data_IF_384534701920
#
_entry.id   IF_384534701920
#
_cell.length_a   1.000
_cell.length_b   1.000
_cell.length_c   1.000
_cell.angle_alpha   90.00
_cell.angle_beta   90.00
_cell.angle_gamma   90.00
#
_symmetry.space_group_name_H-M   'P 1'
#
loop_
_entity.id
_entity.type
_entity.pdbx_description
1 polymer ?
#
# COMPACT_ATOMS: atom_id res chain seq x y z
N UNK A 1 5.88 1.21 3.89
CA UNK A 1 5.57 1.08 3.00
C UNK A 1 7.09 0.52 3.01
N UNK A 2 7.56 -0.19 1.32
CA UNK A 2 9.02 -0.91 1.02
C UNK A 2 9.38 -0.93 -0.47
N UNK A 3 10.71 0.46 -0.54
CA UNK A 3 11.13 0.20 -1.37
C UNK A 3 11.95 -0.67 -1.77
N UNK A 4 12.12 -1.58 -2.76
CA UNK A 4 12.88 -2.68 -3.46
C UNK A 4 14.23 -1.98 -3.76
N UNK A 5 15.41 -2.67 -3.42
CA UNK A 5 16.75 -2.28 -3.86
C UNK A 5 16.91 -3.39 -4.96
N UNK A 6 16.65 -4.04 -5.35
CA UNK A 6 16.44 -5.57 -6.52
C UNK A 6 14.97 -5.87 -6.08
N UNK A 7 15.16 -5.84 -7.90
CA UNK A 7 13.93 -6.35 -9.13
C UNK A 7 14.63 -7.79 -9.70
N UNK A 8 14.26 -8.53 -9.81
CA UNK A 8 14.37 -9.68 -10.41
C UNK A 8 12.95 -10.45 -10.86
N UNK A 9 13.65 -11.24 -12.11
CA UNK A 9 12.75 -12.36 -12.73
C UNK A 9 12.97 -13.68 -12.77
N UNK A 10 12.60 -14.93 -11.76
CA UNK A 10 12.67 -16.23 -12.07
C UNK A 10 11.89 -17.01 -12.79
N UNK A 11 12.51 -17.63 -14.02
CA UNK A 11 11.44 -18.39 -14.21
C UNK A 11 11.16 -20.02 -13.35
N UNK A 12 9.45 -19.97 -13.29
CA UNK A 12 9.33 -21.83 -12.45
C UNK A 12 8.54 -22.13 -13.56
N UNK A 13 8.54 -23.70 -13.88
CA UNK A 13 7.45 -24.33 -14.13
C UNK A 13 6.40 -25.08 -13.44
N UNK A 14 5.25 -24.28 -13.76
CA UNK A 14 4.27 -24.64 -13.09
C UNK A 14 3.15 -25.93 -13.85
N UNK A 15 2.68 -26.97 -12.69
CA UNK A 15 1.93 -27.79 -13.13
C UNK A 15 0.45 -28.15 -13.22
N UNK A 16 -0.17 -27.08 -14.17
CA UNK A 16 -1.52 -26.92 -14.38
C UNK A 16 -2.32 -28.17 -14.61
N UNK A 17 -2.13 -29.04 -14.66
CA UNK A 17 -2.51 -30.38 -15.21
C UNK A 17 -4.28 -30.27 -14.75
N UNK A 18 -4.57 -29.53 -13.53
CA UNK A 18 -5.87 -29.62 -12.68
C UNK A 18 -6.94 -28.84 -14.01
N UNK A 19 -6.70 -28.09 -14.75
CA UNK A 19 -7.15 -27.38 -15.33
C UNK A 19 -6.85 -27.37 -16.43
N UNK A 20 -6.26 -28.53 -16.97
CA UNK A 20 -6.06 -29.19 -18.16
C UNK A 20 -5.20 -28.49 -19.23
N UNK A 21 -4.43 -27.50 -18.91
CA UNK A 21 -3.35 -26.21 -19.48
C UNK A 21 -2.09 -27.17 -19.53
N UNK A 22 -1.71 -28.26 -19.16
CA UNK A 22 -0.25 -29.10 -18.91
C UNK A 22 0.50 -28.33 -18.08
N UNK A 23 2.20 -28.66 -18.27
CA UNK A 23 3.36 -27.86 -17.54
C UNK A 23 3.30 -26.60 -18.11
N UNK A 24 3.49 -25.61 -17.55
CA UNK A 24 3.74 -24.10 -18.21
C UNK A 24 4.79 -23.31 -17.57
N UNK A 25 5.53 -23.07 -18.48
CA UNK A 25 6.98 -22.33 -17.84
C UNK A 25 6.39 -20.27 -17.49
N UNK A 26 6.42 -20.28 -16.89
CA UNK A 26 6.03 -18.38 -15.93
C UNK A 26 7.34 -18.04 -15.34
N UNK A 27 6.78 -16.88 -15.35
CA UNK A 27 8.24 -16.04 -14.66
C UNK A 27 7.24 -15.36 -13.19
N UNK A 28 8.40 -15.56 -12.23
CA UNK A 28 8.00 -15.02 -11.01
C UNK A 28 8.59 -13.59 -10.33
N UNK A 29 7.73 -12.86 -10.26
CA UNK A 29 8.94 -11.13 -10.36
C UNK A 29 9.13 -10.94 -8.43
N UNK A 30 9.80 -11.06 -8.23
CA UNK A 30 10.75 -10.98 -7.04
C UNK A 30 11.19 -9.59 -6.43
N UNK A 31 10.79 -9.06 -5.39
CA UNK A 31 11.59 -7.51 -4.81
C UNK A 31 12.22 -7.95 -3.53
N UNK A 32 13.72 -7.98 -3.24
CA UNK A 32 14.46 -8.19 -2.09
C UNK A 32 14.03 -10.02 -1.75
N UNK A 33 14.32 -10.51 -2.78
CA UNK A 33 13.87 -12.13 -2.52
C UNK A 33 12.51 -12.81 -1.76
N UNK A 34 11.18 -11.43 -1.86
CA UNK A 34 10.00 -11.63 -1.90
C UNK A 34 9.33 -11.92 -3.28
N UNK A 35 8.50 -13.06 -3.19
CA UNK A 35 8.35 -12.65 -4.62
C UNK A 35 6.78 -12.39 -4.24
N UNK A 36 6.53 -11.05 -5.29
CA UNK A 36 5.31 -10.12 -5.32
C UNK A 36 4.20 -10.60 -6.67
N UNK A 37 4.86 -10.89 -8.02
CA UNK A 37 4.10 -12.30 -8.44
C UNK A 37 4.24 -13.53 -8.93
N UNK A 38 3.24 -14.19 -8.76
CA UNK A 38 3.97 -15.63 -9.09
C UNK A 38 3.64 -15.91 -10.73
N UNK A 39 2.84 -15.14 -11.64
CA UNK A 39 3.03 -15.13 -13.18
C UNK A 39 2.91 -13.96 -14.05
N UNK A 40 3.89 -13.58 -13.98
CA UNK A 40 3.69 -11.69 -14.75
C UNK A 40 3.21 -12.24 -15.56
N UNK A 41 3.43 -12.51 -16.56
CA UNK A 41 3.25 -12.65 -17.84
C UNK A 41 1.12 -12.89 -18.43
N UNK A 42 0.91 -13.15 -17.06
CA UNK A 42 -0.78 -14.16 -16.79
C UNK A 42 -1.50 -13.02 -15.91
N UNK A 43 -0.87 -11.62 -15.70
CA UNK A 43 -2.01 -10.98 -14.98
C UNK A 43 -2.22 -10.37 -15.85
N UNK A 44 -3.75 -9.59 -15.85
CA UNK A 44 -4.38 -9.19 -16.41
C UNK A 44 -4.59 -7.62 -15.93
N UNK A 45 -3.91 -6.64 -16.77
CA UNK A 45 -3.12 -5.48 -16.31
C UNK A 45 -4.88 -4.52 -17.20
N UNK A 46 -5.72 -5.12 -17.73
CA UNK A 46 -6.44 -3.92 -18.04
C UNK A 46 -7.85 -4.33 -17.09
N UNK A 47 -7.80 -5.42 -15.99
CA UNK A 47 -8.46 -5.64 -15.21
C UNK A 47 -8.44 -4.85 -13.59
N UNK A 48 -9.22 -4.32 -13.10
CA UNK A 48 -9.58 -3.26 -11.73
C UNK A 48 -10.34 -4.02 -10.54
N UNK A 49 -9.38 -4.12 -9.39
CA UNK A 49 -8.29 -4.26 -9.44
C UNK A 49 -7.31 -5.61 -9.57
N UNK A 50 -6.20 -5.18 -9.82
CA UNK A 50 -5.32 -6.30 -10.52
C UNK A 50 -4.63 -7.26 -9.63
N UNK A 51 -5.06 -8.81 -10.23
CA UNK A 51 -4.32 -9.77 -9.32
C UNK A 51 -3.19 -10.46 -9.21
N UNK A 52 -2.00 -10.08 -8.67
CA UNK A 52 -0.86 -10.07 -8.40
C UNK A 52 -0.58 -11.73 -8.59
N UNK A 53 -1.12 -12.28 -7.51
CA UNK A 53 -1.12 -13.81 -6.63
C UNK A 53 -2.47 -14.76 -7.89
N UNK A 54 -1.98 -15.30 -8.69
CA UNK A 54 -3.23 -16.22 -9.18
C UNK A 54 -3.27 -17.61 -9.00
N UNK A 55 -3.92 -18.18 -8.98
CA UNK A 55 -3.96 -19.35 -8.67
C UNK A 55 -3.05 -20.22 -9.28
N UNK A 56 -2.29 -21.04 -8.51
CA UNK A 56 -1.54 -21.89 -9.43
C UNK A 56 -1.88 -22.91 -9.91
N UNK A 57 -2.94 -23.32 -10.00
CA UNK A 57 -3.33 -24.92 -10.82
C UNK A 57 -3.99 -24.54 -11.95
N UNK A 58 -4.50 -23.04 -12.18
CA UNK A 58 -4.71 -22.47 -13.62
C UNK A 58 -4.78 -21.23 -13.80
N UNK A 59 -3.53 -20.14 -13.33
CA UNK A 59 -3.21 -18.90 -13.54
C UNK A 59 -4.02 -17.87 -14.17
N UNK A 60 -5.60 -18.20 -13.72
CA UNK A 60 -6.75 -17.57 -14.07
C UNK A 60 -7.32 -16.41 -13.01
N UNK A 61 -7.15 -14.94 -13.43
CA UNK A 61 -7.44 -14.22 -12.24
C UNK A 61 -8.92 -14.80 -12.03
N UNK A 62 -9.31 -14.27 -10.89
CA UNK A 62 -10.40 -14.67 -9.57
C UNK A 62 -10.69 -16.07 -9.91
N UNK A 63 -9.68 -16.78 -10.15
CA UNK A 63 -10.07 -18.18 -9.63
C UNK A 63 -9.46 -18.61 -8.46
N UNK A 64 -8.68 -17.63 -7.79
CA UNK A 64 -7.96 -18.07 -7.07
C UNK A 64 -8.58 -16.61 -5.76
N UNK A 65 -8.61 -16.84 -4.76
CA UNK A 65 -9.11 -15.23 -3.33
C UNK A 65 -7.83 -14.39 -3.34
N UNK A 66 -7.88 -13.71 -3.24
CA UNK A 66 -7.43 -12.67 -2.50
C UNK A 66 -6.00 -12.10 -3.62
N UNK A 67 -4.97 -11.63 -3.51
CA UNK A 67 -3.72 -11.25 -4.07
C UNK A 67 -4.09 -10.00 -4.94
N UNK A 68 -5.32 -9.13 -4.84
CA UNK A 68 -5.24 -8.09 -5.23
C UNK A 68 -4.91 -6.81 -4.82
N UNK A 69 -4.87 -5.49 -5.65
CA UNK A 69 -3.62 -4.66 -5.72
C UNK A 69 -4.41 -4.08 -6.46
N UNK A 70 -4.20 -2.07 -6.15
CA UNK A 70 -4.32 -1.05 -6.86
C UNK A 70 -3.24 -0.52 -7.31
N UNK A 71 -2.96 0.02 -8.46
CA UNK A 71 -2.12 1.23 -8.66
C UNK A 71 -1.84 2.31 -8.50
N UNK A 72 -1.22 3.11 -7.91
CA UNK A 72 -1.30 4.53 -7.69
C UNK A 72 0.12 5.07 -7.71
N UNK A 73 0.35 6.57 -8.50
CA UNK A 73 0.88 7.51 -8.55
C UNK A 73 0.98 8.34 -7.48
N UNK A 74 1.65 8.56 -7.23
CA UNK A 74 1.86 9.06 -5.71
C UNK A 74 3.55 9.82 -5.49
N UNK A 75 3.56 11.24 -5.55
CA UNK A 75 5.06 12.05 -5.26
C UNK A 75 6.19 11.78 -6.07
N UNK A 76 5.71 11.73 -7.81
CA UNK A 76 7.01 10.53 -8.00
C UNK A 76 7.46 9.01 -8.24
N UNK A 77 6.61 8.33 -7.12
CA UNK A 77 6.36 6.95 -6.75
C UNK A 77 5.10 6.16 -7.47
N UNK A 78 5.52 4.84 -7.86
CA UNK A 78 4.30 4.23 -7.73
C UNK A 78 4.04 3.52 -6.87
N UNK A 79 2.80 3.51 -6.03
CA UNK A 79 2.29 2.42 -5.06
C UNK A 79 1.42 1.24 -5.63
N UNK A 80 2.17 0.20 -4.85
CA UNK A 80 1.07 -1.09 -5.07
C UNK A 80 0.12 -1.14 -3.71
N UNK A 81 -0.92 -0.61 -3.34
CA UNK A 81 -1.75 -0.91 -2.42
C UNK A 81 -2.89 -1.50 -2.71
N UNK A 82 -3.54 -2.16 -1.51
CA UNK A 82 -4.21 -2.88 -1.28
C UNK A 82 -5.86 -2.44 -1.87
N UNK A 83 -6.76 -2.84 -2.91
CA UNK A 83 -7.71 -2.57 -3.52
C UNK A 83 -8.82 -2.40 -2.18
N UNK A 84 -8.79 -0.64 -1.00
CA UNK A 84 -9.57 -0.52 -0.38
C UNK A 84 -11.33 -0.66 -0.86
N UNK A 85 -11.20 0.14 -1.96
CA UNK A 85 -12.43 0.05 -2.31
C UNK A 85 -13.55 -1.15 -2.36
N UNK A 86 -13.02 -2.17 -3.03
CA UNK A 86 -13.21 -3.43 -2.95
C UNK A 86 -13.50 -4.26 -1.79
N UNK A 87 -12.31 -3.86 -0.83
CA UNK A 87 -12.42 -4.51 0.56
C UNK A 87 -13.83 -4.19 1.23
N UNK A 88 -14.82 -2.69 1.23
CA UNK A 88 -15.30 -2.41 1.61
C UNK A 88 -16.38 -2.79 1.17
N UNK A 89 -17.19 -3.76 0.51
CA UNK A 89 -17.97 -3.86 -0.16
C UNK A 89 -18.59 -5.04 0.60
N UNK A 90 -18.56 -5.74 1.23
CA UNK A 90 -18.65 -6.62 2.32
C UNK A 90 -17.60 -7.73 2.50
N UNK A 91 -17.96 -9.00 3.33
CA UNK A 91 -17.42 -9.80 4.14
C UNK A 91 -17.05 -11.20 3.36
N UNK A 92 -17.98 -11.28 2.05
CA UNK A 92 -17.31 -12.34 1.56
C UNK A 92 -16.10 -11.77 0.48
N UNK A 93 -15.86 -10.35 0.44
CA UNK A 93 -14.89 -9.92 -0.31
C UNK A 93 -13.66 -9.38 0.61
N UNK A 94 -13.73 -9.56 1.82
CA UNK A 94 -12.23 -9.76 2.32
C UNK A 94 -11.23 -11.27 2.23
N UNK A 95 -11.93 -12.15 1.54
CA UNK A 95 -10.90 -13.11 0.67
C UNK A 95 -10.77 -13.52 -0.51
N UNK A 96 -11.76 -12.28 -1.26
CA UNK A 96 -11.67 -11.91 -2.65
C UNK A 96 -11.08 -11.29 -2.58
N UNK A 97 -10.87 -10.03 -2.25
CA UNK A 97 -9.71 -8.85 -2.14
C UNK A 97 -8.46 -8.88 -0.89
N UNK A 98 -8.23 -9.86 -0.46
CA UNK A 98 -7.43 -10.34 0.19
C UNK A 98 -5.93 -9.47 -0.24
N UNK A 99 -5.27 -8.63 0.56
CA UNK A 99 -4.20 -8.35 -0.20
C UNK A 99 -2.96 -9.01 -0.41
N UNK A 100 -2.45 -9.12 -1.27
CA UNK A 100 -1.18 -10.07 -1.37
C UNK A 100 -0.32 -10.44 0.18
N UNK A 101 0.19 -11.68 0.41
CA UNK A 101 1.16 -12.10 1.68
C UNK A 101 1.70 -11.40 1.88
N UNK A 102 2.40 -10.86 1.06
CA UNK A 102 3.88 -10.14 1.88
C UNK A 102 3.61 -8.93 2.10
N UNK A 103 2.26 -8.19 1.90
CA UNK A 103 1.82 -6.78 2.37
C UNK A 103 1.63 -7.27 3.76
N UNK A 104 1.45 -8.02 3.78
CA UNK A 104 1.01 -8.25 5.76
C UNK A 104 2.39 -8.43 6.14
N UNK A 105 3.69 -8.89 6.10
CA UNK A 105 4.98 -8.41 6.27
C UNK A 105 5.83 -7.50 6.12
N UNK A 106 5.73 -7.25 4.62
CA UNK A 106 6.61 -5.46 4.47
C UNK A 106 5.81 -4.93 4.25
N UNK A 107 4.49 -4.06 4.43
CA UNK A 107 3.77 -2.96 3.79
C UNK A 107 3.45 -3.32 2.24
N UNK A 108 3.22 -2.36 1.80
CA UNK A 108 3.04 -1.46 0.11
C UNK A 108 4.22 -1.93 -0.46
N UNK A 109 4.09 -1.88 -1.35
CA UNK A 109 5.41 -1.91 -2.53
C UNK A 109 5.05 0.06 -2.33
N UNK A 110 6.47 0.35 -2.71
CA UNK A 110 6.47 1.92 -3.72
C UNK A 110 8.05 1.88 -4.78
N UNK A 111 7.69 2.11 -5.76
CA UNK A 111 8.39 1.60 -6.65
C UNK A 111 8.68 3.12 -7.32
N UNK A 112 10.02 3.38 -7.19
CA UNK A 112 10.77 4.46 -8.05
C UNK A 112 10.30 4.45 -9.65
N UNK A 113 9.97 5.50 -10.64
CA UNK A 113 10.06 5.28 -11.93
C UNK A 113 10.81 4.26 -12.65
N UNK A 114 12.42 3.85 -12.59
CA UNK A 114 13.49 3.03 -12.66
C UNK A 114 13.07 1.97 -12.25
N UNK A 115 12.53 1.48 -10.91
CA UNK A 115 11.55 0.12 -10.81
C UNK A 115 10.58 -0.17 -11.32
N UNK A 116 9.20 0.40 -11.88
CA UNK A 116 8.53 0.22 -12.38
C UNK A 116 8.85 0.07 -14.01
N UNK A 117 9.59 0.60 -14.38
CA UNK A 117 10.39 0.65 -15.65
C UNK A 117 11.22 -0.74 -15.98
N UNK A 118 11.88 -1.58 -14.68
CA UNK A 118 12.42 -2.59 -14.43
C UNK A 118 11.31 -3.95 -14.67
N UNK A 119 10.37 -3.73 -14.13
CA UNK A 119 9.20 -4.76 -14.19
C UNK A 119 8.43 -4.45 -15.54
N UNK A 120 8.38 -3.64 -16.04
CA UNK A 120 7.22 -3.37 -17.47
C UNK A 120 8.55 -4.17 -18.31
N UNK A 121 9.61 -4.37 -18.35
CA UNK A 121 10.43 -5.16 -19.22
C UNK A 121 10.68 -6.73 -18.94
N UNK A 122 10.27 -7.45 -18.11
CA UNK A 122 9.39 -8.41 -17.51
C UNK A 122 7.65 -8.59 -18.34
N UNK A 123 7.07 -7.74 -18.26
CA UNK A 123 5.63 -7.65 -18.59
C UNK A 123 5.46 -6.15 -19.29
N UNK A 124 5.53 -6.34 -20.72
CA UNK A 124 5.22 -5.12 -21.52
C UNK A 124 3.96 -4.23 -21.32
N UNK A 125 2.97 -5.64 -20.89
CA UNK A 125 0.97 -5.24 -20.92
C UNK A 125 1.18 -4.33 -19.55
N UNK A 126 2.13 -3.94 -18.95
CA UNK A 126 1.38 -2.98 -17.58
C UNK A 126 1.81 -1.84 -17.97
N UNK A 127 1.22 -1.06 -17.00
CA UNK A 127 0.50 0.26 -17.45
C UNK A 127 2.05 1.15 -17.95
N UNK A 128 2.11 2.01 -18.52
CA UNK A 128 2.93 2.94 -18.99
C UNK A 128 2.59 4.30 -17.63
N UNK A 129 3.85 4.72 -17.01
CA UNK A 129 4.00 5.66 -16.04
C UNK A 129 2.56 6.73 -16.57
N UNK A 130 2.64 7.51 -17.74
CA UNK A 130 1.71 8.13 -17.70
C UNK A 130 -0.31 7.69 -17.52
N UNK A 131 -0.15 6.17 -17.53
CA UNK A 131 -1.50 5.59 -17.47
C UNK A 131 -1.58 5.74 -16.35
N UNK A 132 -0.93 5.53 -15.06
CA UNK A 132 -0.90 5.04 -13.43
C UNK A 132 -1.82 6.60 -13.34
N UNK A 133 -2.73 6.30 -12.76
CA UNK A 133 -3.99 7.15 -11.62
C UNK A 133 -3.38 7.87 -10.65
N UNK A 134 -3.20 8.72 -10.20
CA UNK A 134 -2.61 9.53 -9.07
C UNK A 134 -3.55 9.11 -7.62
N UNK A 135 -2.97 8.79 -6.70
CA UNK A 135 -3.65 7.76 -5.20
C UNK A 135 -4.75 9.05 -4.95
N UNK A 136 -6.21 8.69 -4.46
CA UNK A 136 -6.87 9.70 -3.86
C UNK A 136 -6.78 10.02 -2.26
N UNK A 137 -6.92 11.46 -1.79
CA UNK A 137 -6.90 11.26 -0.40
C UNK A 137 -7.48 10.08 0.68
N UNK A 138 -8.27 9.85 0.41
CA UNK A 138 -8.72 8.47 0.90
C UNK A 138 -8.00 7.26 0.65
N UNK A 139 -8.07 6.73 -0.33
CA UNK A 139 -6.29 5.86 -0.57
C UNK A 139 -5.32 6.16 0.35
N UNK A 140 -4.88 6.98 -0.23
CA UNK A 140 -3.47 7.24 1.34
C UNK A 140 -4.08 7.50 2.70
N UNK A 141 -5.21 8.00 3.39
CA UNK A 141 -5.81 7.69 4.61
C UNK A 141 -5.73 6.19 4.95
N UNK A 142 -6.20 5.20 4.28
CA UNK A 142 -6.69 4.48 3.86
C UNK A 142 -5.54 3.16 3.92
N UNK A 143 -4.18 3.63 3.44
CA UNK A 143 -3.29 3.16 3.05
C UNK A 143 -2.17 3.42 4.11
N UNK A 144 -2.55 4.04 5.37
CA UNK A 144 -1.97 4.71 6.58
C UNK A 144 -2.26 3.80 7.74
N UNK A 145 -3.72 3.33 7.42
CA UNK A 145 -4.65 2.99 8.30
C UNK A 145 -3.69 1.07 8.43
N UNK A 146 -4.09 1.01 7.08
CA UNK A 146 -3.49 -0.53 6.61
C UNK A 146 -2.07 -0.78 7.79
N UNK A 147 -0.82 -0.04 7.46
CA UNK A 147 0.54 0.32 7.73
C UNK A 147 0.44 0.22 9.18
N UNK A 148 -0.54 0.63 10.18
CA UNK A 148 -0.86 1.38 11.61
C UNK A 148 -0.31 -0.32 12.62
N UNK A 149 -0.05 -0.34 13.61
CA UNK A 149 0.23 -1.21 14.08
C UNK A 149 -1.05 -1.42 14.41
N UNK A 150 -1.10 -3.09 14.63
CA UNK A 150 -2.31 -3.78 14.84
C UNK A 150 -2.96 -3.77 16.40
N UNK A 151 -2.20 -3.73 17.20
CA UNK A 151 -2.55 -3.48 18.55
C UNK A 151 -2.99 -2.32 19.01
N UNK A 152 -2.89 -0.42 18.33
CA UNK A 152 -3.00 0.01 18.07
C UNK A 152 -4.56 0.23 17.82
N UNK A 153 -4.30 -0.14 16.01
CA UNK A 153 -5.99 0.26 15.27
C UNK A 153 -6.05 -1.49 14.51
N UNK A 154 -6.94 -2.29 15.63
CA UNK A 154 -7.14 -3.72 15.07
C UNK A 154 -8.02 -4.24 13.79
N UNK A 155 -8.56 -2.52 13.24
CA UNK A 155 -9.54 -2.84 12.41
C UNK A 155 -8.95 -1.66 11.06
N UNK A 156 -8.65 -2.06 10.05
CA UNK A 156 -8.14 -0.82 9.33
C UNK A 156 -9.06 -0.21 8.21
N UNK A 157 -9.77 -0.94 7.56
CA UNK A 157 -10.83 -0.91 7.39
C UNK A 157 -12.16 0.01 7.73
N UNK A 158 -12.33 -0.27 9.32
CA UNK A 158 -12.92 0.77 10.36
C UNK A 158 -12.42 1.03 11.18
N UNK A 159 -11.82 2.53 11.13
CA UNK A 159 -11.14 3.20 12.29
C UNK A 159 -11.87 3.49 13.34
N UNK A 160 -13.31 2.92 13.67
CA UNK A 160 -13.91 2.89 14.53
C UNK A 160 -13.54 2.96 16.05
N UNK A 161 -12.20 1.85 15.90
CA UNK A 161 -11.67 0.96 17.47
C UNK A 161 -10.33 1.36 17.58
N UNK A 162 -10.09 2.47 17.19
CA UNK A 162 -8.66 3.61 17.53
C UNK A 162 -8.35 3.67 18.97
N UNK A 163 -7.18 2.64 19.40
CA UNK A 163 -6.83 2.97 20.72
C UNK A 163 -5.78 3.58 21.08
N UNK A 164 -6.20 5.46 20.81
CA UNK A 164 -5.24 6.72 21.75
C UNK A 164 -5.06 6.80 22.80
N UNK A 165 -5.42 5.94 23.59
CA UNK A 165 -4.43 6.05 25.40
C UNK A 165 -3.22 5.03 25.18
N UNK A 166 -2.89 4.40 23.99
CA UNK A 166 -1.66 3.56 23.61
C UNK A 166 -0.70 4.61 23.14
N UNK A 167 -0.87 5.24 22.67
CA UNK A 167 0.05 7.02 21.83
C UNK A 167 0.30 8.18 23.84
N UNK A 168 1.94 8.00 23.81
CA UNK A 168 2.39 8.24 24.98
C UNK A 168 2.58 9.52 24.65
N UNK A 169 3.34 10.01 23.54
CA UNK A 169 3.54 11.48 22.92
C UNK A 169 3.76 10.83 21.40
N UNK A 170 4.37 12.39 20.98
CA UNK A 170 4.62 12.74 19.49
C UNK A 170 5.74 13.11 19.84
N UNK A 171 6.28 13.05 18.49
CA UNK A 171 7.84 13.77 18.77
C UNK A 171 7.84 15.54 18.17
N UNK A 172 7.02 15.75 18.48
CA UNK A 172 6.70 17.24 18.32
C UNK A 172 6.52 18.51 19.15
N UNK A 173 6.38 19.62 18.70
CA UNK A 173 6.93 20.79 20.04
C UNK A 173 5.68 20.83 20.57
N UNK A 174 4.49 20.33 20.44
CA UNK A 174 3.13 20.16 20.65
C UNK A 174 2.48 18.88 20.61
N UNK A 175 2.21 18.08 21.63
CA UNK A 175 1.93 16.43 21.15
C UNK A 175 0.43 16.95 21.25
N UNK A 176 -0.09 17.07 22.06
CA UNK A 176 -1.64 17.06 22.23
C UNK A 176 -2.33 17.83 21.12
N UNK A 177 -1.80 18.37 20.34
CA UNK A 177 -2.01 19.38 19.45
C UNK A 177 -2.02 18.20 17.84
N UNK A 178 -0.68 17.69 18.20
CA UNK A 178 -0.21 16.34 16.60
C UNK A 178 -1.34 15.51 17.42
N UNK A 179 -1.71 15.23 18.78
CA UNK A 179 -2.52 13.89 18.86
C UNK A 179 -4.08 13.98 18.67
N UNK A 180 -4.76 15.27 18.91
CA UNK A 180 -6.36 15.85 18.19
C UNK A 180 -6.12 16.17 16.65
N UNK A 181 -5.04 16.49 15.94
CA UNK A 181 -4.69 16.15 14.55
C UNK A 181 -4.80 15.11 14.12
N UNK A 182 -4.06 14.24 14.83
CA UNK A 182 -3.95 12.48 14.06
C UNK A 182 -5.66 12.19 14.72
N UNK A 183 -6.68 12.50 15.38
CA UNK A 183 -7.74 11.76 15.97
C UNK A 183 -8.55 12.09 14.63
N UNK A 184 -8.53 13.62 14.10
CA UNK A 184 -9.43 13.94 12.80
C UNK A 184 -9.11 13.35 12.02
N UNK A 185 -7.97 12.95 11.31
CA UNK A 185 -7.58 12.19 10.29
C UNK A 185 -7.61 10.50 10.53
N UNK A 186 -7.30 9.94 11.90
CA UNK A 186 -8.12 8.74 11.62
C UNK A 186 -9.47 8.61 11.97
N UNK A 187 -10.17 9.91 11.70
CA UNK A 187 -11.97 9.71 11.86
C UNK A 187 -12.59 8.94 10.55
N UNK A 188 -13.64 9.51 10.77
CA UNK A 188 -14.41 8.89 9.08
C UNK A 188 -13.79 9.44 8.01
N UNK A 189 -12.75 8.40 7.17
CA UNK A 189 -12.26 8.73 5.76
C UNK A 189 -12.68 9.66 5.00
N UNK A 190 -14.41 9.11 4.89
CA UNK A 190 -15.15 10.11 3.84
C UNK A 190 -14.93 11.67 4.54
N UNK A 191 -14.98 12.43 5.58
CA UNK A 191 -14.99 13.60 6.03
C UNK A 191 -14.14 13.77 5.74
N UNK A 192 -12.61 13.42 5.15
CA UNK A 192 -11.69 14.54 4.57
C UNK A 192 -12.07 13.84 3.09
N UNK A 193 -12.99 13.94 2.04
CA UNK A 193 -12.89 13.43 0.64
C UNK A 193 -13.28 15.05 0.07
N UNK A 194 -12.43 15.14 -1.33
CA UNK A 194 -12.12 16.69 -1.15
C UNK A 194 -10.81 17.47 -0.46
N UNK A 195 -10.57 16.92 0.59
CA UNK A 195 -8.88 17.92 0.62
C UNK A 195 -8.39 17.50 -0.30
N UNK A 196 -7.22 18.90 -0.76
CA UNK A 196 -6.31 18.21 -1.53
C UNK A 196 -5.15 18.58 -0.81
N UNK A 197 -4.11 17.86 -1.05
CA UNK A 197 -2.78 17.64 -0.24
C UNK A 197 -2.23 18.78 -0.83
N UNK A 198 -1.52 19.72 0.48
CA UNK A 198 -0.57 20.62 -0.01
C UNK A 198 0.76 19.96 0.46
N UNK A 199 1.75 20.87 -0.18
CA UNK A 199 3.36 21.44 -0.14
C UNK A 199 3.56 21.40 1.73
N UNK A 200 4.30 20.90 2.46
CA UNK A 200 4.20 21.32 3.58
C UNK A 200 4.95 22.12 4.00
N UNK A 201 3.98 23.19 5.09
CA UNK A 201 5.36 24.54 4.98
C UNK A 201 6.86 24.29 5.60
N UNK A 202 7.33 25.19 5.33
CA UNK A 202 9.01 25.21 5.92
C UNK A 202 8.95 24.58 7.53
N UNK A 203 7.96 25.29 8.73
CA UNK A 203 8.19 24.58 9.55
C UNK A 203 7.37 23.07 9.93
N UNK A 204 6.65 22.36 9.11
CA UNK A 204 6.36 20.80 9.12
C UNK A 204 7.43 19.92 9.01
N UNK A 205 7.00 19.27 9.95
CA UNK A 205 8.12 17.58 10.44
C UNK A 205 7.19 16.08 10.21
N UNK A 206 7.91 15.38 9.93
CA UNK A 206 7.40 13.99 10.24
C UNK A 206 6.96 13.98 11.70
N UNK A 207 5.81 13.31 11.63
CA UNK A 207 4.85 12.85 12.93
C UNK A 207 5.28 11.24 13.19
N UNK A 208 6.24 10.71 14.74
CA UNK A 208 6.59 9.86 14.70
C UNK A 208 5.18 10.07 16.50
N UNK A 209 4.67 9.05 16.55
CA UNK A 209 3.71 8.35 17.62
C UNK A 209 4.66 7.68 18.04
N UNK A 210 4.80 7.68 19.68
CA UNK A 210 5.88 6.75 20.97
C UNK A 210 4.56 6.09 21.32
N UNK A 211 4.53 4.39 21.22
CA UNK A 211 3.68 3.71 21.64
C UNK A 211 4.13 3.43 22.84
N UNK A 212 2.87 2.63 23.96
CA UNK A 212 2.81 1.92 25.17
C UNK A 212 3.11 0.16 24.64
N UNK A 213 3.48 -0.14 23.90
CA UNK A 213 3.78 -1.50 23.30
C UNK A 213 4.98 -2.42 23.00
N UNK A 214 5.33 -3.56 23.70
CA UNK A 214 6.38 -3.66 24.48
C UNK A 214 7.40 -4.30 22.78
N UNK A 215 7.09 -4.21 21.54
CA UNK A 215 7.73 -4.43 20.43
C UNK A 215 7.69 -3.30 19.34
N UNK A 216 6.84 -2.26 19.69
CA UNK A 216 6.86 -1.34 19.22
C UNK A 216 7.08 -0.03 19.76
N UNK A 217 7.74 0.87 20.38
CA UNK A 217 7.95 1.85 20.65
C UNK A 217 7.67 3.38 19.93
N UNK A 218 7.90 3.27 18.57
CA UNK A 218 7.65 3.79 17.94
C UNK A 218 7.27 3.47 16.29
N UNK A 219 5.97 4.51 16.25
CA UNK A 219 5.26 4.47 14.83
C UNK A 219 5.57 5.88 14.75
N UNK A 220 6.25 5.92 12.94
CA UNK A 220 6.42 6.81 12.42
C UNK A 220 5.77 7.00 11.45
N UNK A 221 4.49 7.63 11.55
CA UNK A 221 2.93 8.06 11.30
C UNK A 221 3.07 8.60 9.80
N UNK A 222 2.75 7.70 8.54
CA UNK A 222 2.64 8.68 7.81
C UNK A 222 4.03 8.39 6.32
N UNK A 223 5.09 7.53 6.97
CA UNK A 223 6.80 7.41 6.80
C UNK A 223 6.78 6.05 6.12
N UNK A 224 7.16 5.79 5.82
CA UNK A 224 8.35 4.41 5.36
C UNK A 224 9.52 4.00 5.33
N UNK A 225 10.06 5.58 5.91
CA UNK A 225 11.90 6.58 6.23
C UNK A 225 12.16 6.61 4.58
N UNK A 226 12.93 8.05 4.72
CA UNK A 226 13.02 8.72 5.92
C UNK A 226 12.35 9.98 5.80
N UNK A 227 11.35 10.50 4.49
CA UNK A 227 10.76 11.83 4.39
C UNK A 227 9.31 11.22 4.62
N UNK A 228 8.17 11.82 5.43
CA UNK A 228 7.18 11.89 5.53
C UNK A 228 6.32 12.02 4.46
N UNK A 229 4.73 11.46 4.25
CA UNK A 229 4.29 12.29 2.97
C UNK A 229 3.31 12.58 4.11
N UNK A 230 3.18 12.93 5.14
CA UNK A 230 2.33 13.98 5.90
C UNK A 230 3.03 14.78 7.20
N UNK A 231 3.07 15.87 7.59
CA UNK A 231 2.66 16.79 8.44
C UNK A 231 2.56 17.67 8.65
N UNK A 232 2.12 17.65 10.23
CA UNK A 232 1.60 18.52 11.14
C UNK A 232 1.96 20.04 11.40
N UNK A 233 0.86 21.24 10.99
CA UNK A 233 0.82 22.18 11.20
C UNK A 233 -0.36 22.95 12.26
N UNK A 234 -1.01 23.71 12.50
CA UNK A 234 -2.34 23.96 12.48
C UNK A 234 -3.54 23.75 11.98
N UNK A 235 -2.79 23.64 10.90
CA UNK A 235 -3.41 22.32 9.68
C UNK A 235 -2.50 21.43 8.87
N UNK A 236 -3.37 20.30 8.76
CA UNK A 236 -2.48 19.43 8.27
C UNK A 236 -1.93 19.14 6.83
N UNK A 237 -0.48 19.17 6.66
CA UNK A 237 -0.08 19.07 4.97
C UNK A 237 -0.03 17.72 4.63
N UNK A 238 0.48 17.58 3.26
CA UNK A 238 0.77 16.11 3.14
C UNK A 238 1.63 16.26 1.77
N UNK A 239 2.95 16.13 2.15
CA UNK A 239 3.98 16.09 0.98
C UNK A 239 3.77 15.51 -0.38
N UNK A 240 3.77 16.18 -1.21
CA UNK A 240 4.22 15.61 -2.61
C UNK A 240 4.58 17.01 -3.19
N UNK A 241 6.04 16.18 -3.61
CA UNK A 241 7.46 17.30 -4.45
C UNK A 241 7.17 16.83 -6.07
N UNK A 242 6.32 18.50 -6.35
CA UNK A 242 6.11 19.07 -8.02
C UNK A 242 7.68 17.87 -8.60
N UNK A 243 8.12 16.95 -9.83
CA UNK A 243 8.94 17.12 -10.68
C UNK A 243 8.51 18.48 -11.37
N UNK A 244 10.14 18.93 -11.23
CA UNK A 244 10.31 19.99 -12.32
C UNK A 244 10.35 19.05 -13.69
#
# INVERSE_FOLDING_TARGET
MWTPSRIESHSITLNLSASEQGCRTVHQVLCDDVIICNAVESIDWSDLPIQFFLCEDCLIPGCGGGGRVTIRYCNGEILIIPDFNAMLQGAWEETEYAPPPWMKKRGCLSFLPEHWNRLRSFCPAAPSLNAILPITTEELLRLYHFQSPRAFLPDYLTPTHVKWDLILCTNGPDSSADISNLKHLFSDPTSVSGHVFCIPAPDSYPVSAFLDLPSIAEWPIFSSEPEPVVSLSNTIHIKFLNTD
#
